data_IF_297364127395
#
_entry.id   IF_297364127395
#
_cell.length_a   1.000
_cell.length_b   1.000
_cell.length_c   1.000
_cell.angle_alpha   90.00
_cell.angle_beta   90.00
_cell.angle_gamma   90.00
#
_symmetry.space_group_name_H-M   'P 1'
#
loop_
_entity.id
_entity.type
_entity.pdbx_description
1 polymer ?
#
# COMPACT_ATOMS: atom_id res chain seq x y z
N UNK A 1 -67.22 -10.56 7.99
CA UNK A 1 -65.97 -9.65 7.17
C UNK A 1 -64.88 -10.72 6.81
N UNK A 2 -64.50 -10.72 5.42
CA UNK A 2 -63.31 -11.52 5.09
C UNK A 2 -62.45 -11.21 5.85
N UNK A 3 -61.13 -11.37 6.33
CA UNK A 3 -59.90 -11.10 7.10
C UNK A 3 -58.74 -11.48 5.79
N UNK A 4 -59.33 -11.94 4.97
CA UNK A 4 -58.03 -12.04 3.37
C UNK A 4 -57.85 -10.74 3.25
N UNK A 5 -58.72 -10.04 2.60
CA UNK A 5 -58.55 -8.65 2.01
C UNK A 5 -57.66 -7.84 2.61
N UNK A 6 -57.00 -7.70 4.04
CA UNK A 6 -56.73 -7.08 5.10
C UNK A 6 -55.29 -7.68 4.95
N UNK A 7 -55.36 -9.11 5.02
CA UNK A 7 -53.55 -9.80 4.86
C UNK A 7 -53.24 -9.68 4.16
N UNK A 8 -53.69 -9.78 2.67
CA UNK A 8 -52.95 -9.14 1.21
C UNK A 8 -52.46 -7.97 1.08
N UNK A 9 -53.84 -6.81 1.95
CA UNK A 9 -52.52 -5.89 1.79
C UNK A 9 -51.35 -5.90 2.90
N UNK A 10 -51.73 -5.94 4.11
CA UNK A 10 -50.81 -6.16 4.75
C UNK A 10 -49.33 -7.21 4.73
N UNK A 11 -49.92 -8.23 3.66
CA UNK A 11 -48.12 -8.47 3.09
C UNK A 11 -47.49 -7.77 2.18
N UNK A 12 -48.57 -6.70 0.98
CA UNK A 12 -47.64 -5.96 -0.01
C UNK A 12 -47.16 -4.67 0.54
N UNK A 13 -47.92 -4.06 1.71
CA UNK A 13 -46.83 -3.14 2.53
C UNK A 13 -45.80 -3.98 3.28
N UNK A 14 -45.71 -5.06 3.94
CA UNK A 14 -44.13 -5.90 4.32
C UNK A 14 -43.80 -5.39 3.48
N UNK A 15 -43.83 -6.31 1.94
CA UNK A 15 -43.02 -6.88 0.89
C UNK A 15 -42.21 -5.17 0.59
N UNK A 16 -43.33 -4.22 0.07
CA UNK A 16 -42.52 -2.91 -0.23
C UNK A 16 -41.77 -2.43 0.79
N UNK A 17 -41.74 -2.60 2.12
CA UNK A 17 -41.31 -1.93 3.39
C UNK A 17 -39.66 -3.03 3.20
N UNK A 18 -39.49 -4.49 2.66
CA UNK A 18 -38.50 -5.29 2.63
C UNK A 18 -37.40 -5.14 1.06
N UNK A 19 -38.32 -4.51 0.36
CA UNK A 19 -37.55 -3.71 -0.94
C UNK A 19 -37.10 -2.56 -0.95
N UNK A 20 -37.75 -1.82 0.20
CA UNK A 20 -37.14 -0.54 0.42
C UNK A 20 -35.69 -0.82 1.30
N UNK A 21 -36.05 -1.43 2.24
CA UNK A 21 -34.70 -1.78 3.23
C UNK A 21 -33.28 -2.74 2.35
N UNK A 22 -33.69 -3.26 1.88
CA UNK A 22 -33.11 -3.91 0.89
C UNK A 22 -32.39 -3.18 0.09
N UNK A 23 -33.00 -2.57 -1.06
CA UNK A 23 -32.27 -1.09 -1.82
C UNK A 23 -30.75 -0.57 -1.10
N UNK A 24 -31.91 -0.47 0.41
CA UNK A 24 -31.00 0.84 1.03
C UNK A 24 -29.62 0.17 1.43
N UNK A 25 -30.09 -1.48 1.91
CA UNK A 25 -28.42 -1.83 2.04
C UNK A 25 -27.40 -2.04 0.82
N UNK A 26 -28.22 -2.73 -0.28
CA UNK A 26 -27.41 -2.39 -1.25
C UNK A 26 -26.53 -1.01 -2.25
N UNK A 27 -27.24 -0.07 -1.74
CA UNK A 27 -26.84 1.22 -2.02
C UNK A 27 -25.55 1.55 -0.85
N UNK A 28 -25.72 1.34 0.60
CA UNK A 28 -24.69 1.56 1.48
C UNK A 28 -23.58 0.47 1.43
N UNK A 29 -23.71 -0.95 0.75
CA UNK A 29 -22.48 -1.59 0.67
C UNK A 29 -22.16 -1.00 -0.59
N UNK A 30 -22.76 -0.92 -1.57
CA UNK A 30 -22.22 0.03 -2.89
C UNK A 30 -21.34 1.10 -2.67
N UNK A 31 -21.68 1.90 -2.10
CA UNK A 31 -20.62 3.52 -1.34
C UNK A 31 -19.94 2.89 -0.73
N UNK A 32 -19.64 1.94 0.20
CA UNK A 32 -18.89 1.51 1.22
C UNK A 32 -17.39 0.22 0.16
N UNK A 33 -17.68 0.05 -0.43
CA UNK A 33 -17.11 -0.76 -1.47
C UNK A 33 -16.39 0.12 -2.44
N UNK A 34 -17.01 1.14 -2.69
CA UNK A 34 -16.53 2.35 -3.81
C UNK A 34 -15.47 3.22 -3.07
N UNK A 35 -15.85 3.21 -1.62
CA UNK A 35 -15.33 4.30 -0.34
C UNK A 35 -13.77 3.56 -0.22
N UNK A 36 -13.94 2.36 -0.51
CA UNK A 36 -12.36 1.36 -0.29
C UNK A 36 -11.78 1.49 -1.24
N UNK A 37 -12.33 1.09 -2.44
CA UNK A 37 -11.02 1.25 -3.89
C UNK A 37 -10.64 2.63 -3.48
N UNK A 38 -11.37 3.71 -3.77
CA UNK A 38 -10.79 4.78 -3.64
C UNK A 38 -9.67 4.88 -2.71
N UNK A 39 -9.66 4.49 -1.20
CA UNK A 39 -8.91 4.43 -0.37
C UNK A 39 -7.71 3.07 -1.03
N UNK A 40 -7.91 2.65 -1.64
CA UNK A 40 -7.00 1.83 -1.96
C UNK A 40 -6.06 1.60 -3.20
N UNK A 41 -6.73 2.93 -3.97
CA UNK A 41 -6.14 3.41 -5.23
C UNK A 41 -5.31 4.65 -4.69
N UNK A 42 -5.60 5.33 -3.03
CA UNK A 42 -4.48 6.50 -3.13
C UNK A 42 -3.40 6.05 -2.23
N UNK A 43 -3.69 4.83 -1.51
CA UNK A 43 -2.39 3.96 -0.84
C UNK A 43 -1.56 3.45 -1.82
N UNK A 44 -1.90 3.32 -2.70
CA UNK A 44 -0.82 2.50 -3.59
C UNK A 44 -0.41 4.12 -4.73
N UNK A 45 -1.08 5.22 -4.55
CA UNK A 45 -0.13 5.69 -5.52
C UNK A 45 0.57 6.10 -4.88
N UNK A 46 0.10 6.31 -3.03
CA UNK A 46 1.30 7.13 -2.09
C UNK A 46 2.41 5.99 -1.98
N UNK A 47 1.97 4.82 -1.96
CA UNK A 47 3.45 4.39 -1.59
C UNK A 47 4.22 3.77 -3.18
N UNK A 48 3.39 3.94 -4.23
CA UNK A 48 4.47 4.41 -5.29
C UNK A 48 5.64 6.16 -5.17
N UNK A 49 4.70 6.91 -4.66
CA UNK A 49 5.36 8.08 -4.20
C UNK A 49 6.82 8.09 -3.50
N UNK A 50 6.11 7.51 -2.21
CA UNK A 50 7.37 6.99 -1.21
C UNK A 50 8.00 6.19 -1.51
N UNK A 51 7.80 5.34 -2.59
CA UNK A 51 9.16 4.65 -3.17
C UNK A 51 9.99 5.41 -3.53
N UNK A 52 9.30 6.07 -4.55
CA UNK A 52 10.39 7.04 -5.68
C UNK A 52 11.15 8.23 -4.26
N UNK A 53 10.54 8.48 -3.64
CA UNK A 53 11.09 9.83 -2.64
C UNK A 53 12.46 8.95 -1.49
N UNK A 54 11.89 7.36 -1.64
CA UNK A 54 13.14 6.46 -0.79
C UNK A 54 13.80 6.37 -1.62
N UNK A 55 13.99 5.96 -3.11
CA UNK A 55 15.12 5.72 -3.96
C UNK A 55 15.90 6.99 -4.37
N UNK A 56 15.12 8.15 -3.99
CA UNK A 56 16.06 9.62 -4.81
C UNK A 56 17.23 9.65 -3.33
N UNK A 57 16.41 9.25 -1.93
CA UNK A 57 16.99 9.36 -0.93
C UNK A 57 18.22 8.66 -0.87
N UNK A 58 18.31 7.26 -1.02
CA UNK A 58 19.30 6.49 -1.08
C UNK A 58 19.76 7.08 -1.94
N UNK A 59 19.88 7.36 -3.11
CA UNK A 59 20.65 7.91 -4.29
C UNK A 59 21.33 9.41 -4.32
N UNK A 60 20.89 10.22 -2.70
CA UNK A 60 21.49 11.09 -2.47
C UNK A 60 22.86 11.03 -1.33
N UNK A 61 22.83 9.38 -1.16
CA UNK A 61 24.04 9.26 0.06
C UNK A 61 25.21 9.42 -0.34
N UNK A 62 26.30 9.28 0.53
CA UNK A 62 27.43 10.07 -0.22
C UNK A 62 28.33 9.89 0.96
N UNK A 63 29.48 9.36 1.12
CA UNK A 63 30.22 8.49 2.15
C UNK A 63 30.81 9.41 2.38
N UNK A 64 31.43 10.57 2.01
CA UNK A 64 32.40 11.91 2.53
C UNK A 64 31.28 12.62 3.70
N UNK A 65 30.29 12.64 3.36
CA UNK A 65 29.42 13.57 3.87
C UNK A 65 29.99 13.78 5.38
N UNK A 66 30.05 15.34 5.62
CA UNK A 66 29.81 15.61 6.92
C UNK A 66 29.10 15.48 8.04
N UNK A 67 29.61 15.58 9.04
CA UNK A 67 28.72 15.05 10.39
C UNK A 67 27.70 15.83 10.78
N UNK A 68 27.19 17.32 10.25
CA UNK A 68 25.82 17.58 9.81
C UNK A 68 25.10 17.42 8.98
N UNK A 69 25.69 16.79 7.41
CA UNK A 69 25.04 15.91 6.33
C UNK A 69 24.47 14.89 6.21
N UNK A 70 25.15 13.91 7.44
CA UNK A 70 24.49 12.47 7.94
C UNK A 70 23.67 13.07 9.11
N UNK A 71 23.43 13.52 9.48
CA UNK A 71 22.32 13.80 10.17
C UNK A 71 21.56 14.10 9.73
N UNK A 72 21.14 15.31 8.44
CA UNK A 72 20.07 15.35 7.85
C UNK A 72 19.72 13.95 6.92
N UNK A 73 20.76 13.91 6.23
CA UNK A 73 20.52 12.42 5.35
C UNK A 73 19.82 11.52 6.26
N UNK A 74 19.79 10.96 7.56
CA UNK A 74 19.70 10.10 8.90
C UNK A 74 18.22 10.93 8.94
N UNK A 75 18.17 11.79 9.21
CA UNK A 75 16.69 12.69 9.53
C UNK A 75 15.65 12.24 7.71
N UNK A 76 16.01 12.30 7.01
CA UNK A 76 15.09 12.08 5.60
C UNK A 76 14.96 10.71 5.59
N UNK A 77 16.11 9.50 5.78
CA UNK A 77 15.52 8.01 6.04
C UNK A 77 14.73 7.81 7.10
N UNK A 78 14.46 8.51 8.25
CA UNK A 78 13.84 8.51 9.22
C UNK A 78 12.35 8.85 9.22
N UNK A 79 12.00 10.13 8.18
CA UNK A 79 10.93 10.46 7.93
C UNK A 79 10.67 9.34 6.67
N UNK A 80 11.47 9.50 5.56
CA UNK A 80 10.87 7.94 4.68
C UNK A 80 10.32 6.67 5.06
N UNK A 81 11.08 6.17 5.93
CA UNK A 81 10.19 4.91 7.12
C UNK A 81 9.08 5.10 7.53
N UNK A 82 8.70 6.39 7.90
CA UNK A 82 7.51 6.62 8.70
C UNK A 82 6.48 6.69 8.08
N UNK A 83 6.76 7.13 6.42
CA UNK A 83 5.58 7.27 5.38
C UNK A 83 5.53 5.84 4.72
N UNK A 84 6.71 4.77 4.62
CA UNK A 84 6.13 3.74 4.39
C UNK A 84 5.61 2.67 5.25
N UNK A 85 5.78 3.28 6.58
CA UNK A 85 5.11 2.54 7.74
C UNK A 85 4.12 2.49 7.69
N UNK A 86 3.06 3.79 7.66
CA UNK A 86 2.14 4.92 7.72
C UNK A 86 1.59 4.06 6.24
N UNK A 87 1.75 4.05 4.88
CA UNK A 87 1.30 3.06 3.99
C UNK A 87 0.56 1.72 3.85
N UNK A 88 1.97 0.74 4.22
CA UNK A 88 1.86 -0.37 4.47
C UNK A 88 0.44 -0.67 5.77
N UNK A 89 0.16 -0.31 6.57
CA UNK A 89 -0.25 -0.31 8.04
C UNK A 89 -1.66 -0.39 7.44
N UNK A 90 -1.81 1.07 6.39
CA UNK A 90 -3.07 1.42 5.91
C UNK A 90 -3.50 0.36 4.91
N UNK A 91 -2.82 -0.50 3.65
CA UNK A 91 -3.17 -1.13 3.05
C UNK A 91 -2.76 -2.24 3.49
N UNK A 92 -2.72 -2.92 4.88
CA UNK A 92 -3.03 -3.84 5.70
C UNK A 92 -4.16 -4.14 6.22
N UNK A 93 -4.81 -3.16 6.57
CA UNK A 93 -6.07 -2.68 7.26
C UNK A 93 -6.97 -3.19 5.71
N UNK A 94 -6.90 -2.17 4.62
CA UNK A 94 -7.97 -2.54 3.87
C UNK A 94 -7.91 -3.51 2.97
N UNK A 95 -6.70 -4.33 2.56
CA UNK A 95 -6.76 -5.09 1.72
C UNK A 95 -7.08 -6.53 2.51
N UNK A 96 -7.15 -6.47 3.78
CA UNK A 96 -7.48 -7.91 4.30
C UNK A 96 -7.93 -7.39 6.27
N UNK A 97 -9.04 -6.90 6.61
CA UNK A 97 -9.79 -6.57 7.29
C UNK A 97 -9.96 -7.89 8.38
N UNK A 98 -10.46 -9.05 8.10
CA UNK A 98 -10.25 -10.52 8.74
C UNK A 98 -9.05 -11.09 8.79
N UNK A 99 -7.61 -11.00 8.48
CA UNK A 99 -6.57 -11.82 8.84
C UNK A 99 -5.82 -10.76 9.32
N UNK A 100 -5.50 -10.96 10.54
CA UNK A 100 -4.73 -9.86 11.20
C UNK A 100 -3.07 -10.64 11.44
N UNK A 101 -3.13 -12.07 10.76
CA UNK A 101 -1.37 -12.64 11.29
C UNK A 101 -0.35 -12.39 9.86
N UNK A 102 -0.75 -12.01 9.17
CA UNK A 102 0.23 -11.21 7.88
C UNK A 102 -0.20 -10.45 6.95
N UNK A 103 -0.07 -9.10 7.33
CA UNK A 103 -0.31 -8.24 6.45
C UNK A 103 0.70 -7.56 5.28
N UNK A 104 0.10 -6.79 4.68
CA UNK A 104 1.53 -6.58 3.76
C UNK A 104 2.61 -5.92 3.98
N UNK A 105 2.27 -5.16 5.35
CA UNK A 105 3.44 -4.72 5.97
C UNK A 105 4.30 -5.39 6.72
N UNK A 106 3.96 -6.61 7.14
CA UNK A 106 4.68 -7.37 7.67
C UNK A 106 5.80 -8.41 6.68
N UNK A 107 5.00 -8.95 5.65
CA UNK A 107 5.20 -9.48 4.87
C UNK A 107 6.73 -8.27 3.32
N UNK A 108 5.62 -7.39 3.22
CA UNK A 108 6.67 -6.66 2.12
C UNK A 108 7.40 -5.53 2.50
N UNK A 109 6.72 -5.08 3.63
CA UNK A 109 7.53 -3.72 3.89
C UNK A 109 8.16 -3.23 4.77
N UNK A 110 8.46 -4.39 5.75
CA UNK A 110 9.24 -4.82 6.86
C UNK A 110 10.49 -4.52 6.21
N UNK A 111 10.91 -5.62 5.17
CA UNK A 111 12.40 -5.56 5.20
C UNK A 111 13.20 -4.11 4.92
N UNK A 112 12.07 -3.75 3.92
CA UNK A 112 12.97 -2.10 2.96
C UNK A 112 12.69 -1.22 4.29
N UNK A 113 11.80 -1.62 5.46
CA UNK A 113 12.22 -0.35 6.67
C UNK A 113 13.22 -0.76 7.19
N UNK A 114 13.49 -2.02 7.70
CA UNK A 114 14.80 -2.55 8.19
C UNK A 114 16.09 -2.59 7.59
N UNK A 115 16.08 -2.10 6.13
CA UNK A 115 17.38 -1.59 5.49
C UNK A 115 17.47 -0.45 5.73
N UNK A 116 16.47 0.65 5.92
CA UNK A 116 16.80 1.95 5.69
C UNK A 116 17.16 2.32 7.08
N UNK A 117 16.41 1.22 8.73
CA UNK A 117 16.78 1.49 9.86
C UNK A 117 18.51 0.79 9.94
N UNK A 118 18.82 0.04 8.96
CA UNK A 118 20.68 -0.07 9.26
C UNK A 118 21.28 0.65 8.65
N UNK A 119 20.88 1.79 7.82
CA UNK A 119 21.67 2.62 7.26
C UNK A 119 21.57 3.86 8.32
N UNK A 120 20.36 4.19 8.29
CA UNK A 120 20.34 5.25 9.44
C UNK A 120 20.91 4.98 10.69
N UNK A 121 21.51 3.55 11.56
CA UNK A 121 22.08 2.94 12.33
C UNK A 121 23.81 3.26 12.43
N UNK A 122 23.90 3.19 10.81
CA UNK A 122 25.20 2.87 10.36
C UNK A 122 25.47 1.58 10.34
N UNK A 123 24.91 1.11 10.11
CA UNK A 123 25.61 -0.63 9.85
C UNK A 123 25.77 -0.94 8.65
N UNK A 124 25.08 0.01 7.40
CA UNK A 124 25.18 -0.89 6.10
C UNK A 124 25.45 0.81 5.73
N UNK A 125 26.77 1.39 4.96
CA UNK A 125 27.32 2.44 4.81
C UNK A 125 28.53 2.16 3.88
N UNK A 126 28.18 1.46 2.95
CA UNK A 126 28.87 1.24 1.32
C UNK A 126 28.21 2.38 0.64
N UNK A 127 28.51 3.04 0.00
CA UNK A 127 27.82 4.30 -0.96
C UNK A 127 27.41 2.97 -1.95
N UNK A 128 27.99 2.71 -2.59
CA UNK A 128 27.79 1.10 -3.75
C UNK A 128 26.59 0.41 -3.56
N UNK A 129 26.47 -0.18 -2.64
CA UNK A 129 25.19 -0.88 -2.13
C UNK A 129 23.77 -0.60 -1.26
N UNK A 130 24.20 0.99 -1.07
CA UNK A 130 23.15 1.76 -0.99
C UNK A 130 22.64 2.56 -2.54
N UNK A 131 23.11 2.70 -3.41
CA UNK A 131 22.86 3.18 -4.57
C UNK A 131 22.40 2.20 -5.14
N UNK A 132 22.87 1.07 -5.10
CA UNK A 132 22.22 -0.29 -6.01
C UNK A 132 20.83 -0.71 -5.21
N UNK A 133 20.46 -0.63 -4.26
CA UNK A 133 19.06 -0.63 -3.56
C UNK A 133 18.15 0.28 -4.16
N UNK A 134 18.91 2.04 -4.12
CA UNK A 134 18.43 2.93 -4.51
C UNK A 134 17.95 2.87 -6.27
N UNK A 135 18.67 2.48 -7.02
CA UNK A 135 18.40 2.63 -8.17
C UNK A 135 17.18 1.02 -8.72
N UNK A 136 17.65 0.16 -7.90
CA UNK A 136 16.55 -1.15 -8.15
C UNK A 136 15.36 -0.83 -7.87
N UNK A 137 15.20 0.07 -6.32
CA UNK A 137 13.80 0.89 -5.77
C UNK A 137 13.14 1.65 -6.83
N UNK A 138 13.63 2.15 -7.33
CA UNK A 138 13.15 3.45 -8.76
C UNK A 138 12.93 2.32 -9.76
N UNK A 139 13.86 1.40 -10.51
CA UNK A 139 13.39 0.53 -11.39
C UNK A 139 11.90 -0.31 -11.26
N UNK A 140 11.81 -0.89 -10.07
CA UNK A 140 10.38 -1.58 -9.88
C UNK A 140 9.53 -0.09 -9.58
N UNK A 141 9.97 0.84 -9.27
CA UNK A 141 8.85 1.67 -8.59
C UNK A 141 8.20 2.56 -10.11
N UNK A 142 8.90 2.41 -11.32
CA UNK A 142 8.24 2.41 -12.55
C UNK A 142 7.40 1.73 -13.02
N UNK A 143 7.18 0.55 -12.75
CA UNK A 143 6.38 -0.13 -13.01
C UNK A 143 5.11 0.07 -12.48
N UNK A 144 5.30 0.08 -11.16
CA UNK A 144 3.72 0.68 -10.15
C UNK A 144 3.53 1.97 -11.32
N UNK A 145 4.10 2.92 -11.10
CA UNK A 145 3.39 3.95 -11.78
C UNK A 145 3.13 3.93 -13.18
N UNK A 146 3.77 2.77 -14.41
CA UNK A 146 2.94 2.49 -15.55
C UNK A 146 1.81 1.79 -14.94
N UNK A 147 1.24 1.16 -13.86
CA UNK A 147 0.53 0.21 -13.07
C UNK A 147 -0.92 1.43 -13.27
N UNK A 148 -0.67 2.63 -12.39
CA UNK A 148 -1.44 3.58 -12.01
C UNK A 148 -1.68 4.43 -13.61
N UNK A 149 -0.32 4.56 -13.98
CA UNK A 149 -0.61 6.21 -14.72
C UNK A 149 -0.87 5.76 -15.99
N UNK A 150 -0.39 4.79 -16.87
CA UNK A 150 -0.27 4.18 -18.22
C UNK A 150 -1.09 2.99 -18.42
N UNK A 151 -1.42 2.14 -17.55
CA UNK A 151 -2.29 1.09 -17.78
C UNK A 151 -3.58 1.47 -17.89
N UNK A 152 -4.00 2.82 -16.78
CA UNK A 152 -5.20 3.43 -16.14
C UNK A 152 -5.86 2.38 -15.70
N UNK A 153 -5.14 1.59 -14.67
CA UNK A 153 -6.20 1.07 -13.53
C UNK A 153 -6.87 1.94 -13.02
N UNK A 154 -8.47 2.00 -13.35
CA UNK A 154 -9.11 2.80 -12.88
C UNK A 154 -9.26 2.29 -11.42
N UNK A 155 -9.67 3.54 -10.37
CA UNK A 155 -10.06 2.87 -8.65
C UNK A 155 -10.61 2.01 -8.29
N UNK A 156 -12.18 1.40 -9.41
CA UNK A 156 -12.47 0.61 -9.64
C UNK A 156 -12.27 -1.07 -9.61
N UNK A 157 -10.71 -1.16 -10.43
CA UNK A 157 -10.24 -2.29 -10.52
C UNK A 157 -8.77 -2.64 -9.55
N UNK A 158 -8.89 -1.01 -8.87
CA UNK A 158 -7.37 -1.36 -8.18
C UNK A 158 -7.28 -2.05 -6.88
N UNK A 159 -8.36 -2.49 -6.40
CA UNK A 159 -8.64 -3.62 -5.27
C UNK A 159 -8.87 -4.96 -5.58
N UNK A 160 -8.82 -5.18 -7.21
CA UNK A 160 -8.67 -6.87 -7.57
C UNK A 160 -7.47 -7.52 -6.95
N UNK A 161 -7.94 -8.78 -6.78
CA UNK A 161 -6.83 -9.62 -6.55
C UNK A 161 -5.39 -9.19 -7.56
N UNK A 162 -6.06 -9.92 -8.73
CA UNK A 162 -4.90 -9.57 -9.36
C UNK A 162 -3.76 -8.17 -9.66
N UNK A 163 -4.66 -6.89 -9.36
CA UNK A 163 -3.79 -6.09 -9.18
C UNK A 163 -3.02 -5.69 -7.62
N UNK A 164 -3.36 -6.15 -7.18
CA UNK A 164 -2.92 -6.41 -5.51
C UNK A 164 -1.61 -7.36 -5.51
N UNK A 165 -2.19 -8.81 -6.11
CA UNK A 165 -1.07 -9.23 -6.76
C UNK A 165 0.28 -8.77 -7.55
N UNK A 166 -0.11 -7.95 -8.44
CA UNK A 166 0.94 -7.33 -9.14
C UNK A 166 1.81 -7.04 -8.27
N UNK A 167 1.36 -5.54 -7.14
CA UNK A 167 1.84 -4.98 -6.56
C UNK A 167 2.64 -5.37 -5.70
N UNK A 168 2.15 -6.70 -4.72
CA UNK A 168 2.96 -7.23 -4.04
C UNK A 168 4.00 -8.08 -5.35
N UNK A 169 3.89 -8.52 -6.16
CA UNK A 169 5.08 -9.09 -6.71
C UNK A 169 6.53 -7.81 -7.13
N UNK A 170 5.92 -6.77 -7.21
CA UNK A 170 6.48 -5.52 -7.07
C UNK A 170 7.71 -5.55 -5.90
N UNK A 171 6.87 -5.50 -4.86
CA UNK A 171 7.22 -5.38 -3.82
C UNK A 171 8.67 -6.40 -3.41
N UNK A 172 8.38 -7.82 -3.49
CA UNK A 172 9.06 -8.77 -3.47
C UNK A 172 10.05 -8.67 -4.44
N UNK A 173 10.07 -8.22 -5.62
CA UNK A 173 11.15 -8.13 -6.47
C UNK A 173 11.97 -6.62 -5.57
N UNK A 174 11.67 -5.75 -5.34
CA UNK A 174 12.34 -4.99 -4.54
C UNK A 174 13.19 -5.66 -2.71
N UNK A 175 13.02 -5.98 -2.42
CA UNK A 175 13.21 -7.39 -1.11
C UNK A 175 14.08 -7.88 -1.33
N UNK A 176 14.51 -8.92 -3.01
CA UNK A 176 15.46 -9.58 -3.16
C UNK A 176 16.88 -9.15 -3.60
N UNK A 177 16.39 -7.73 -3.84
CA UNK A 177 17.29 -6.25 -4.08
C UNK A 177 17.98 -6.08 -3.17
N UNK A 178 17.38 -6.34 -1.95
CA UNK A 178 17.83 -6.10 -0.98
C UNK A 178 18.50 -6.61 -0.12
N UNK A 179 18.17 -7.95 -0.17
CA UNK A 179 18.17 -9.26 0.24
C UNK A 179 20.49 -9.77 -0.74
N UNK A 180 19.67 -9.14 -1.72
CA UNK A 180 21.68 -9.22 -2.08
C UNK A 180 22.64 -8.44 -1.22
N UNK A 181 22.67 -7.20 -1.28
CA UNK A 181 23.36 -6.22 -0.24
C UNK A 181 23.01 -6.83 1.12
N UNK A 182 22.32 -7.28 1.96
CA UNK A 182 22.31 -7.99 3.16
C UNK A 182 23.18 -9.39 3.05
N UNK A 183 23.02 -10.08 2.01
CA UNK A 183 24.39 -11.57 1.82
C UNK A 183 25.82 -11.14 2.13
N UNK A 184 26.00 -9.91 1.62
CA UNK A 184 27.45 -9.83 2.01
C UNK A 184 27.93 -9.26 3.19
N UNK A 185 27.01 -9.15 4.23
CA UNK A 185 27.44 -8.28 5.56
C UNK A 185 27.49 -9.47 6.94
#
# INVERSE_FOLDING_TARGET
>A
MSKGPILVVLLFVLGACFFVLWNQEKKQVAVLSSVKERMIFSHFTQLTKDLNDIAETLNAYDEDFTAREKTLYKKSIDNEIRSLNQVGINLGVLLNPENTERTIYEQHIWNMEKFLKDISAGKIHKETDIHFVGEAIKEHNEKLTDMFYKEQIGQEAVGTKREVDRVIRILDSINKEIQVVKAEW
#
